data_IF_213288621083
#
_entry.id   IF_213288621083
#
_cell.length_a   1.000
_cell.length_b   1.000
_cell.length_c   1.000
_cell.angle_alpha   90.00
_cell.angle_beta   90.00
_cell.angle_gamma   90.00
#
_symmetry.space_group_name_H-M   'P 1'
#
loop_
_entity.id
_entity.type
_entity.pdbx_description
1 polymer ?
#
# COMPACT_ATOMS: atom_id res chain seq x y z
N UNK A 1 35.13 27.89 -17.95
CA UNK A 1 35.48 27.60 -16.56
C UNK A 1 34.20 27.77 -15.73
N UNK A 2 33.92 27.12 -14.48
CA UNK A 2 32.61 26.87 -13.45
C UNK A 2 32.51 27.79 -12.46
N UNK A 3 30.99 27.76 -12.95
CA UNK A 3 29.79 27.91 -11.38
C UNK A 3 29.64 29.59 -11.01
N UNK A 4 28.39 29.50 -11.05
CA UNK A 4 27.55 30.57 -9.76
C UNK A 4 26.84 30.37 -9.15
N UNK A 5 26.57 30.19 -8.19
CA UNK A 5 25.75 29.94 -6.57
C UNK A 5 25.18 30.88 -5.74
N UNK A 6 24.11 31.53 -6.31
CA UNK A 6 23.43 32.36 -5.78
C UNK A 6 23.06 31.72 -4.52
N UNK A 7 22.84 32.03 -3.51
CA UNK A 7 22.89 33.25 -2.66
C UNK A 7 22.65 33.30 -1.35
N UNK A 8 22.91 34.54 -0.11
CA UNK A 8 22.95 34.79 1.10
C UNK A 8 21.97 34.80 1.54
N UNK A 9 21.44 34.73 3.21
CA UNK A 9 20.83 35.22 3.78
C UNK A 9 21.09 34.89 5.33
N UNK A 10 21.73 35.31 6.13
CA UNK A 10 22.17 35.88 7.52
C UNK A 10 21.24 36.26 8.12
N UNK A 11 20.89 35.61 9.31
CA UNK A 11 19.89 36.20 10.52
C UNK A 11 19.98 35.39 11.62
N UNK A 12 21.14 35.75 12.40
CA UNK A 12 21.50 34.96 14.14
C UNK A 12 20.71 35.90 14.59
N UNK A 13 19.75 35.84 15.52
CA UNK A 13 19.11 36.60 16.40
C UNK A 13 19.15 36.01 17.75
N UNK A 14 20.16 36.19 18.44
CA UNK A 14 20.50 35.81 20.02
C UNK A 14 19.46 36.16 21.08
N UNK A 15 19.13 35.19 22.16
CA UNK A 15 18.03 35.57 22.85
C UNK A 15 19.17 35.14 24.15
N UNK A 16 18.96 36.61 25.56
CA UNK A 16 20.26 36.79 26.04
C UNK A 16 19.65 35.64 27.22
N UNK A 17 19.26 34.24 27.40
CA UNK A 17 18.81 33.49 28.36
C UNK A 17 19.23 32.10 27.43
N UNK A 18 20.44 31.73 28.20
CA UNK A 18 21.41 30.64 27.67
C UNK A 18 20.65 29.42 27.76
N UNK A 19 19.14 28.99 26.97
CA UNK A 19 18.65 28.00 26.40
C UNK A 19 18.65 28.11 24.69
N UNK A 20 19.15 26.64 24.46
CA UNK A 20 19.24 26.03 23.13
C UNK A 20 17.72 25.98 22.57
N UNK A 21 16.59 26.53 21.74
CA UNK A 21 15.38 26.53 21.14
C UNK A 21 15.64 26.26 20.08
N UNK A 22 16.14 24.56 20.12
CA UNK A 22 15.90 24.14 18.63
C UNK A 22 14.63 24.53 17.70
N UNK A 23 14.55 25.49 16.87
CA UNK A 23 13.54 25.87 15.91
C UNK A 23 13.76 24.80 14.60
N UNK A 24 12.26 24.09 14.55
CA UNK A 24 12.45 23.50 13.80
C UNK A 24 12.54 24.22 12.50
N UNK A 25 14.00 24.08 11.23
CA UNK A 25 14.15 24.20 10.06
C UNK A 25 12.92 24.25 9.50
N UNK A 26 11.87 24.92 8.78
CA UNK A 26 10.65 24.60 8.08
C UNK A 26 11.66 24.35 6.23
N UNK A 27 12.13 23.15 5.91
CA UNK A 27 12.25 23.17 4.64
C UNK A 27 10.95 22.60 4.06
N UNK A 28 10.40 23.58 2.92
CA UNK A 28 9.07 23.53 2.49
C UNK A 28 8.53 22.09 1.83
N UNK A 29 7.52 22.12 1.57
CA UNK A 29 6.84 21.11 0.69
C UNK A 29 6.66 19.55 0.84
N UNK A 30 6.38 19.17 1.03
CA UNK A 30 4.75 17.98 0.96
C UNK A 30 4.07 17.53 1.62
N UNK A 31 2.73 17.68 1.92
CA UNK A 31 1.96 17.26 2.47
C UNK A 31 1.64 15.94 2.48
N UNK A 32 1.65 14.84 3.29
CA UNK A 32 0.87 13.68 3.78
C UNK A 32 2.26 12.29 3.57
N UNK A 33 1.89 11.96 5.20
CA UNK A 33 2.35 10.33 5.37
C UNK A 33 2.28 9.67 4.20
N UNK A 34 3.07 9.42 3.68
CA UNK A 34 3.36 8.25 2.93
C UNK A 34 2.77 6.46 4.08
N UNK A 35 1.73 6.98 4.20
CA UNK A 35 0.93 5.48 4.99
C UNK A 35 1.69 4.10 3.67
N UNK A 36 1.92 3.19 4.96
CA UNK A 36 2.74 2.15 4.12
C UNK A 36 1.61 1.62 3.27
N UNK A 37 2.47 0.34 2.02
CA UNK A 37 1.14 -0.39 2.00
C UNK A 37 0.49 -1.53 2.59
N UNK A 38 1.43 -1.40 4.13
CA UNK A 38 0.66 -2.29 5.13
C UNK A 38 -0.28 -1.63 6.07
N UNK A 39 0.26 -0.37 6.45
CA UNK A 39 -0.93 0.61 7.05
C UNK A 39 -2.33 0.57 6.16
N UNK A 40 -1.75 0.28 4.97
CA UNK A 40 -3.57 1.10 3.91
C UNK A 40 -4.46 -0.18 3.53
N UNK A 41 -3.24 -1.53 3.79
CA UNK A 41 -4.24 -2.80 3.77
C UNK A 41 -4.60 -3.20 4.98
N UNK A 42 -3.91 -2.88 6.57
CA UNK A 42 -4.51 -2.95 7.81
C UNK A 42 -5.77 -2.02 8.54
N UNK A 43 -5.97 -1.12 7.21
CA UNK A 43 -7.04 0.18 8.24
C UNK A 43 -8.41 -0.71 7.07
N UNK A 44 -8.28 -1.11 6.02
CA UNK A 44 -9.34 -1.50 4.88
C UNK A 44 -9.52 -3.00 6.06
N UNK A 45 -8.38 -3.98 5.83
CA UNK A 45 -8.78 -5.60 6.38
C UNK A 45 -9.77 -5.23 8.01
N UNK A 46 -8.92 -4.65 8.59
CA UNK A 46 -9.25 -4.21 10.10
C UNK A 46 -8.75 -5.11 10.83
N UNK A 47 -9.43 -6.22 11.87
CA UNK A 47 -9.66 -7.52 12.55
C UNK A 47 -9.16 -8.97 11.85
N UNK A 48 -9.64 -8.76 10.52
CA UNK A 48 -10.07 -10.14 9.65
C UNK A 48 -10.98 -10.89 10.34
N UNK A 49 -11.48 -10.33 10.18
CA UNK A 49 -13.26 -11.21 10.76
C UNK A 49 -13.91 -11.80 9.51
N UNK A 50 -14.78 -13.02 9.41
CA UNK A 50 -15.32 -13.12 7.95
C UNK A 50 -16.05 -12.48 7.68
N UNK A 51 -16.67 -11.38 7.96
CA UNK A 51 -16.94 -10.45 7.16
C UNK A 51 -16.24 -9.92 6.51
N UNK A 52 -14.82 -9.67 7.03
CA UNK A 52 -13.75 -8.55 6.15
C UNK A 52 -13.34 -9.30 4.84
N UNK A 53 -13.53 -11.20 5.30
CA UNK A 53 -13.09 -11.57 4.10
C UNK A 53 -14.32 -12.02 2.88
N UNK A 54 -15.68 -11.37 3.48
CA UNK A 54 -16.51 -11.91 2.66
C UNK A 54 -16.99 -10.19 1.89
N UNK A 55 -16.12 -8.85 2.58
CA UNK A 55 -16.10 -7.94 2.02
C UNK A 55 -14.91 -7.73 0.79
N UNK A 56 -13.81 -8.22 1.20
CA UNK A 56 -12.72 -8.58 0.15
C UNK A 56 -13.18 -9.40 -0.85
N UNK A 57 -14.07 -10.63 -0.70
CA UNK A 57 -14.59 -11.29 -1.75
C UNK A 57 -15.55 -10.08 -2.81
N UNK A 58 -16.42 -9.41 -1.90
CA UNK A 58 -16.94 -8.79 -2.74
C UNK A 58 -16.27 -7.50 -3.84
N UNK A 59 -15.36 -6.91 -2.73
CA UNK A 59 -15.11 -5.93 -4.11
C UNK A 59 -13.78 -6.67 -4.96
N UNK A 60 -13.53 -7.97 -4.73
CA UNK A 60 -13.32 -9.05 -5.92
C UNK A 60 -13.73 -9.07 -7.10
N UNK A 61 -15.11 -8.88 -6.86
CA UNK A 61 -16.36 -9.33 -7.95
C UNK A 61 -16.83 -11.14 -7.38
N UNK A 62 -16.60 -11.56 -6.32
CA UNK A 62 -16.41 -12.60 -5.62
C UNK A 62 -17.61 -12.82 -4.69
N UNK A 63 -18.38 -14.25 -4.97
CA UNK A 63 -19.45 -14.81 -4.21
C UNK A 63 -19.10 -13.85 -2.92
N UNK A 64 -20.13 -13.29 -2.27
CA UNK A 64 -19.99 -12.62 -0.53
C UNK A 64 -20.58 -13.66 0.18
N UNK A 65 -21.45 -14.55 0.09
CA UNK A 65 -22.27 -15.48 0.70
C UNK A 65 -21.30 -16.41 1.53
N UNK A 66 -19.81 -16.34 1.10
CA UNK A 66 -19.18 -17.52 1.90
C UNK A 66 -19.22 -17.57 3.39
N UNK A 67 -19.89 -19.12 3.39
CA UNK A 67 -19.87 -19.38 4.86
C UNK A 67 -18.72 -19.49 5.80
N UNK A 68 -17.42 -19.62 5.62
CA UNK A 68 -16.33 -19.82 5.97
C UNK A 68 -15.17 -18.86 5.89
N UNK A 69 -14.29 -18.58 6.60
CA UNK A 69 -12.79 -17.86 6.14
C UNK A 69 -12.04 -18.49 5.21
N UNK A 70 -11.96 -20.06 4.81
CA UNK A 70 -11.38 -21.00 4.65
C UNK A 70 -11.73 -20.75 2.95
N UNK A 71 -13.18 -20.55 2.71
CA UNK A 71 -14.13 -21.11 1.50
C UNK A 71 -13.32 -19.73 1.09
N UNK A 72 -13.40 -18.46 1.92
CA UNK A 72 -12.98 -16.79 1.60
C UNK A 72 -11.83 -17.13 0.68
N UNK A 73 -10.87 -17.93 1.53
CA UNK A 73 -9.94 -18.01 1.17
C UNK A 73 -9.49 -18.79 0.09
N UNK A 74 -9.81 -19.63 -0.42
CA UNK A 74 -10.13 -20.75 -1.34
C UNK A 74 -10.65 -19.81 -3.27
N UNK A 75 -11.69 -19.23 -2.65
CA UNK A 75 -11.83 -18.35 -4.00
C UNK A 75 -10.67 -16.93 -4.03
N UNK A 76 -9.72 -16.30 -3.25
CA UNK A 76 -9.30 -15.74 -3.35
C UNK A 76 -7.35 -16.30 -3.95
N UNK A 77 -7.64 -18.21 -3.59
CA UNK A 77 -6.29 -18.61 -4.23
C UNK A 77 -7.01 -18.60 -5.92
N UNK A 78 -8.16 -18.29 -6.76
CA UNK A 78 -8.43 -18.84 -7.88
C UNK A 78 -8.15 -17.25 -8.51
N UNK A 79 -8.36 -16.33 -7.96
CA UNK A 79 -8.21 -14.84 -8.68
C UNK A 79 -6.30 -14.68 -8.38
N UNK A 80 -6.43 -13.33 -9.54
CA UNK A 80 -4.89 -13.06 -9.73
C UNK A 80 -5.54 -11.17 -9.33
N UNK A 81 -5.03 -11.05 -9.11
CA UNK A 81 -5.30 -9.13 -8.82
C UNK A 81 -3.64 -8.89 -8.05
N UNK A 82 -3.45 -7.57 -8.67
CA UNK A 82 -2.41 -6.65 -7.82
C UNK A 82 -2.83 -6.31 -6.68
N UNK A 83 -2.24 -5.99 -5.30
CA UNK A 83 -2.91 -5.97 -4.20
C UNK A 83 -2.79 -4.48 -4.03
N UNK A 84 -1.16 -3.51 -4.66
CA UNK A 84 -1.15 -2.38 -4.52
C UNK A 84 -2.27 -1.12 -5.52
N UNK A 85 -2.56 -2.04 -6.70
CA UNK A 85 -3.27 -1.01 -7.30
C UNK A 85 -5.20 -1.69 -6.89
N UNK A 86 -5.19 -3.01 -6.31
CA UNK A 86 -7.25 -2.83 -5.28
C UNK A 86 -7.12 -2.10 -4.22
N UNK A 87 -5.76 -1.40 -3.73
CA UNK A 87 -5.91 -0.34 -2.55
C UNK A 87 -5.79 0.78 -2.81
N UNK A 88 -5.47 1.03 -4.29
CA UNK A 88 -5.99 2.16 -4.96
C UNK A 88 -7.20 2.77 -5.76
N UNK A 89 -7.80 1.36 -6.31
CA UNK A 89 -8.89 1.59 -6.61
C UNK A 89 -10.15 2.45 -5.17
N UNK A 90 -10.85 3.34 -5.65
CA UNK A 90 -11.92 3.93 -5.01
C UNK A 90 -13.07 3.19 -5.11
N UNK A 91 -13.76 2.92 -6.70
CA UNK A 91 -14.94 1.80 -6.88
C UNK A 91 -14.59 0.50 -6.99
N UNK A 92 -14.94 0.09 -5.87
CA UNK A 92 -14.55 -1.75 -6.59
C UNK A 92 -16.16 -2.55 -6.22
N UNK A 93 -16.12 -3.27 -6.99
CA UNK A 93 -15.17 -4.10 -7.95
C UNK A 93 -14.86 -3.34 -9.35
N UNK A 94 -15.65 -2.40 -9.77
CA UNK A 94 -15.42 -2.04 -11.36
C UNK A 94 -13.87 -1.67 -11.17
N UNK A 95 -13.49 -0.55 -10.29
CA UNK A 95 -12.35 -0.25 -10.85
C UNK A 95 -11.08 -1.15 -11.01
N UNK A 96 -11.37 -2.21 -10.30
CA UNK A 96 -10.41 -3.29 -9.51
C UNK A 96 -9.98 -4.20 -11.29
N UNK A 97 -9.00 -4.40 -11.04
CA UNK A 97 -8.63 -5.40 -12.77
C UNK A 97 -7.91 -6.52 -11.99
N UNK A 98 -8.56 -7.82 -12.67
CA UNK A 98 -8.31 -8.83 -12.35
C UNK A 98 -7.43 -9.17 -13.93
N UNK A 99 -6.69 -10.28 -13.47
CA UNK A 99 -6.01 -10.91 -14.43
C UNK A 99 -6.00 -12.71 -14.64
N UNK A 100 -6.56 -12.79 -15.90
CA UNK A 100 -6.77 -13.93 -16.57
C UNK A 100 -6.01 -14.90 -16.20
N UNK A 101 -4.35 -15.03 -15.91
CA UNK A 101 -3.52 -15.74 -15.13
C UNK A 101 -2.25 -14.91 -14.24
N UNK A 102 -1.83 -15.80 -14.02
CA UNK A 102 -0.02 -15.65 -12.88
C UNK A 102 0.43 -14.33 -13.77
N UNK A 103 0.95 -14.91 -15.49
CA UNK A 103 2.09 -14.59 -16.86
C UNK A 103 1.15 -12.96 -16.58
N UNK A 104 0.44 -12.78 -16.49
CA UNK A 104 -0.56 -11.30 -16.79
C UNK A 104 -0.21 -10.41 -15.98
N UNK A 105 -0.25 -10.96 -14.63
CA UNK A 105 -0.55 -10.17 -13.26
C UNK A 105 1.13 -9.70 -13.12
N UNK A 106 2.50 -10.50 -12.97
CA UNK A 106 3.78 -10.73 -13.30
C UNK A 106 4.16 -9.62 -14.37
N UNK A 107 3.73 -9.75 -15.65
CA UNK A 107 4.10 -8.36 -16.99
C UNK A 107 3.41 -7.09 -16.38
N UNK A 108 2.54 -7.11 -15.76
CA UNK A 108 1.40 -6.23 -15.27
C UNK A 108 2.63 -5.35 -14.62
N UNK A 109 2.56 -6.24 -13.21
CA UNK A 109 3.20 -5.87 -12.09
C UNK A 109 4.60 -5.51 -12.39
N UNK A 110 5.62 -5.98 -13.46
CA UNK A 110 6.95 -5.41 -13.89
C UNK A 110 7.07 -4.31 -14.13
N UNK A 111 5.83 -4.00 -15.18
CA UNK A 111 5.98 -3.03 -16.11
C UNK A 111 5.70 -1.81 -15.18
N UNK A 112 4.85 -1.81 -14.36
CA UNK A 112 4.54 -0.92 -13.01
C UNK A 112 5.02 -0.35 -12.32
N UNK A 113 6.31 -1.37 -11.74
CA UNK A 113 6.83 -1.35 -10.29
C UNK A 113 6.06 -1.63 -9.34
N UNK A 114 4.89 -2.26 -9.42
CA UNK A 114 3.62 -2.13 -8.23
C UNK A 114 3.74 -3.66 -7.54
N UNK A 115 4.81 -3.79 -6.98
CA UNK A 115 5.37 -4.78 -6.00
C UNK A 115 5.32 -4.57 -4.64
N UNK A 116 4.82 -5.88 -4.04
CA UNK A 116 3.64 -5.98 -2.55
C UNK A 116 5.01 -6.42 -2.06
N UNK A 117 5.41 -5.65 -0.50
CA UNK A 117 6.38 -6.44 0.05
C UNK A 117 5.87 -7.46 0.91
N UNK A 118 6.60 -9.06 0.28
CA UNK A 118 6.26 -10.28 1.05
C UNK A 118 6.71 -10.38 2.27
N UNK A 119 8.28 -9.90 2.83
CA UNK A 119 8.50 -10.40 4.14
C UNK A 119 7.63 -9.97 5.24
N UNK A 120 7.36 -8.49 5.34
CA UNK A 120 6.27 -8.18 5.92
C UNK A 120 5.04 -8.65 6.43
N UNK A 121 4.64 -9.66 5.77
CA UNK A 121 3.55 -10.29 5.56
C UNK A 121 3.02 -11.25 6.89
N UNK A 122 2.09 -11.20 7.34
CA UNK A 122 1.73 -11.69 8.75
C UNK A 122 0.72 -13.23 8.24
N UNK A 123 1.53 -14.08 9.41
CA UNK A 123 1.46 -15.20 9.27
C UNK A 123 -0.28 -15.86 8.93
N UNK A 124 -0.85 -16.47 8.14
CA UNK A 124 -2.27 -16.39 8.31
C UNK A 124 -3.20 -15.62 7.90
N UNK A 125 -2.52 -14.47 6.86
CA UNK A 125 -3.37 -13.30 6.16
C UNK A 125 -3.96 -13.44 5.41
N UNK A 126 -4.94 -13.53 4.47
CA UNK A 126 -5.26 -13.50 3.46
C UNK A 126 -4.28 -12.80 2.60
N UNK A 127 -3.86 -11.61 2.99
CA UNK A 127 -2.55 -11.19 1.68
C UNK A 127 -1.63 -12.31 1.48
N UNK A 128 -1.14 -13.30 2.05
CA UNK A 128 -0.57 -14.52 1.89
C UNK A 128 -0.68 -15.16 1.02
N UNK A 129 -2.63 -15.35 0.98
CA UNK A 129 -3.42 -16.16 -0.19
C UNK A 129 -3.36 -15.74 -1.59
N UNK A 130 -3.20 -13.99 -1.54
CA UNK A 130 -3.45 -12.89 -2.63
C UNK A 130 -2.28 -13.20 -3.13
N UNK A 131 -1.32 -12.65 -2.36
CA UNK A 131 -0.33 -12.27 -3.13
C UNK A 131 0.74 -13.51 -3.92
N UNK A 132 0.50 -13.28 -4.90
CA UNK A 132 1.22 -14.73 -6.07
C UNK A 132 2.59 -14.51 -5.78
N UNK A 133 3.65 -15.89 -5.80
CA UNK A 133 4.60 -15.78 -6.39
C UNK A 133 4.74 -15.32 -7.36
N UNK A 134 5.80 -14.39 -7.65
CA UNK A 134 5.81 -13.25 -8.80
C UNK A 134 7.17 -13.75 -9.11
N UNK A 135 8.36 -14.13 -8.63
CA UNK A 135 9.23 -15.12 -9.31
C UNK A 135 9.27 -16.70 -9.11
N UNK A 136 9.92 -17.34 -10.01
CA UNK A 136 10.27 -18.63 -10.18
C UNK A 136 11.62 -18.75 -9.71
#
# INVERSE_FOLDING_TARGET
>A
MARSLYEDSDSDLVDRSGVIILTPSNSSKSDSKHASLMDQWNDYFKRGTLQDFQRLCADLGLPNDLPSKTKCRDALKSINVNIKQFLRCENRPDDVKLFKNRKELIVWTRKRRAFFPRRQLPKGSPLRTLLKHMFN
#
